data_IF_057047653043
#
_entry.id   IF_057047653043
#
_cell.length_a   1.000
_cell.length_b   1.000
_cell.length_c   1.000
_cell.angle_alpha   90.00
_cell.angle_beta   90.00
_cell.angle_gamma   90.00
#
_symmetry.space_group_name_H-M   'P 1'
#
loop_
_entity.id
_entity.type
_entity.pdbx_description
1 polymer ?
#
# COMPACT_ATOMS: atom_id res chain seq x y z
N UNK A 1 -2.42 -17.82 20.49
CA UNK A 1 -3.22 -17.01 19.77
C UNK A 1 -2.38 -15.83 19.18
N UNK A 2 -2.19 -16.52 18.19
CA UNK A 2 -0.97 -15.41 17.27
C UNK A 2 -2.12 -14.76 16.33
N UNK A 3 -2.39 -13.83 16.56
CA UNK A 3 -3.12 -12.73 15.64
C UNK A 3 -1.95 -12.14 15.09
N UNK A 4 -0.99 -12.89 13.37
CA UNK A 4 -0.72 -12.36 12.54
C UNK A 4 -1.72 -11.71 11.94
N UNK A 5 -1.67 -10.38 12.08
CA UNK A 5 -2.56 -9.79 11.42
C UNK A 5 -2.13 -9.65 9.63
N UNK A 6 -3.73 -10.45 9.31
CA UNK A 6 -2.99 -10.36 8.02
C UNK A 6 -3.24 -9.42 7.13
N UNK A 7 -3.45 -8.16 7.35
CA UNK A 7 -2.40 -6.70 7.24
C UNK A 7 -1.33 -6.47 6.75
N UNK A 8 -0.29 -7.00 8.02
CA UNK A 8 0.96 -6.91 7.94
C UNK A 8 1.54 -7.44 6.50
N UNK A 9 1.29 -9.04 5.87
CA UNK A 9 1.63 -9.45 4.65
C UNK A 9 1.57 -8.86 3.22
N UNK A 10 -0.27 -8.64 3.22
CA UNK A 10 -0.76 -7.58 2.49
C UNK A 10 0.05 -6.48 2.37
N UNK A 11 0.32 -5.66 3.46
CA UNK A 11 0.83 -4.24 3.67
C UNK A 11 2.19 -4.62 2.61
N UNK A 12 3.41 -5.58 3.14
CA UNK A 12 4.72 -5.65 2.35
C UNK A 12 4.49 -6.13 1.00
N UNK A 13 3.56 -6.59 0.60
CA UNK A 13 3.10 -6.81 -1.08
C UNK A 13 2.86 -5.43 -1.92
N UNK A 14 1.88 -5.41 -1.31
CA UNK A 14 1.67 -3.67 -1.68
C UNK A 14 2.80 -2.76 -2.05
N UNK A 15 3.57 -2.27 -1.00
CA UNK A 15 4.45 -1.59 -1.07
C UNK A 15 5.66 -2.10 -1.86
N UNK A 16 6.06 -3.45 -1.86
CA UNK A 16 6.91 -4.18 -2.85
C UNK A 16 6.91 -4.11 -4.34
N UNK A 17 5.29 -4.03 -4.50
CA UNK A 17 4.49 -3.96 -6.01
C UNK A 17 4.84 -2.29 -6.29
N UNK A 18 4.53 -1.61 -5.73
CA UNK A 18 5.12 0.20 -5.40
C UNK A 18 6.21 0.34 -5.93
N UNK A 19 7.19 -0.49 -4.89
CA UNK A 19 8.82 -0.13 -5.22
C UNK A 19 9.09 -1.05 -6.34
N UNK A 20 8.44 -1.43 -6.86
CA UNK A 20 9.25 -2.19 -8.10
C UNK A 20 8.95 -1.64 -9.49
N UNK A 21 7.24 -0.36 -9.38
CA UNK A 21 7.29 0.52 -10.47
C UNK A 21 8.09 1.71 -9.84
N UNK A 22 9.00 1.50 -9.29
CA UNK A 22 9.57 2.94 -8.47
C UNK A 22 8.97 3.96 -7.80
N UNK A 23 7.92 3.34 -7.45
CA UNK A 23 7.06 4.29 -6.56
C UNK A 23 7.92 4.20 -5.09
N UNK A 24 7.77 5.15 -5.08
CA UNK A 24 8.18 5.19 -3.53
C UNK A 24 7.18 4.69 -2.35
N UNK A 25 7.81 3.46 -1.52
CA UNK A 25 6.32 3.18 -0.33
C UNK A 25 6.58 2.51 0.47
N UNK A 26 5.90 2.75 1.30
CA UNK A 26 6.71 2.56 3.09
C UNK A 26 5.23 1.81 3.54
N UNK A 27 5.92 0.86 5.30
CA UNK A 27 5.00 0.55 5.61
C UNK A 27 4.44 1.74 6.81
N UNK A 28 3.27 2.03 7.56
CA UNK A 28 3.02 2.43 8.48
C UNK A 28 3.76 2.84 9.93
N UNK A 29 4.39 1.81 9.60
CA UNK A 29 4.89 2.03 11.37
C UNK A 29 6.28 3.08 11.26
N UNK A 30 6.00 4.10 10.11
CA UNK A 30 7.48 5.28 10.00
C UNK A 30 6.49 6.45 10.29
N UNK A 31 7.07 7.29 11.30
CA UNK A 31 6.54 8.52 11.56
C UNK A 31 7.08 9.51 10.44
N UNK A 32 7.59 9.09 9.42
CA UNK A 32 8.39 9.76 7.96
C UNK A 32 6.60 9.57 7.28
N UNK A 33 5.48 9.01 7.14
CA UNK A 33 4.08 9.20 6.60
C UNK A 33 3.59 9.99 6.96
N UNK A 34 4.36 10.80 7.81
CA UNK A 34 3.26 12.43 8.30
C UNK A 34 4.11 13.51 7.91
N UNK A 35 4.93 13.43 7.10
CA UNK A 35 5.67 14.29 6.66
C UNK A 35 5.66 14.52 5.03
N UNK A 36 5.58 15.33 4.81
CA UNK A 36 5.46 16.20 3.55
C UNK A 36 6.91 15.75 2.83
N UNK A 37 6.87 14.80 2.34
CA UNK A 37 5.89 14.65 0.30
C UNK A 37 4.87 13.29 0.84
N UNK A 38 5.01 12.63 1.49
CA UNK A 38 4.11 11.47 1.88
C UNK A 38 2.62 11.33 2.16
N UNK A 39 1.78 10.95 1.95
CA UNK A 39 0.36 10.28 2.19
C UNK A 39 0.35 8.88 2.33
N UNK A 40 -0.42 8.72 3.17
CA UNK A 40 -1.23 7.42 3.74
C UNK A 40 -2.34 7.29 2.95
N UNK A 41 -2.70 5.70 2.31
CA UNK A 41 -3.13 5.39 1.36
C UNK A 41 -3.71 3.79 2.08
N UNK A 42 -5.01 3.50 2.08
CA UNK A 42 -5.90 2.44 3.63
C UNK A 42 -6.30 1.75 2.09
N UNK A 43 -6.27 0.53 1.81
CA UNK A 43 -6.69 -0.70 0.60
C UNK A 43 -7.10 -1.96 1.64
N UNK A 44 -8.33 -2.38 1.74
CA UNK A 44 -8.83 -3.26 2.40
C UNK A 44 -8.56 -3.23 4.12
N UNK A 45 -8.27 -2.58 4.57
CA UNK A 45 -8.05 -3.26 5.73
C UNK A 45 -6.35 -2.38 6.29
N UNK A 46 -5.63 -2.72 5.17
CA UNK A 46 -3.96 -1.87 5.10
C UNK A 46 -3.78 -0.67 4.63
N UNK A 47 -2.64 -0.38 5.62
CA UNK A 47 -2.64 1.36 5.50
C UNK A 47 -0.86 1.60 4.92
N UNK A 48 -0.75 1.94 3.46
CA UNK A 48 0.99 2.34 3.18
C UNK A 48 0.88 3.53 3.11
N UNK A 49 2.36 3.91 2.85
CA UNK A 49 2.69 5.34 2.86
C UNK A 49 3.31 5.38 1.84
N UNK A 50 2.57 6.56 0.86
CA UNK A 50 3.20 6.94 -0.68
C UNK A 50 4.08 8.01 -0.88
N UNK A 51 4.42 8.31 -1.68
CA UNK A 51 5.01 9.64 -2.36
C UNK A 51 3.93 10.45 -3.03
N UNK A 52 3.29 11.92 -2.26
CA UNK A 52 2.36 12.45 -3.02
C UNK A 52 1.91 12.50 -4.27
N UNK A 53 3.43 12.93 -5.11
CA UNK A 53 3.56 12.93 -6.50
C UNK A 53 3.36 11.82 -7.16
N UNK A 54 3.54 9.92 -6.74
CA UNK A 54 3.08 8.95 -7.27
C UNK A 54 1.21 8.76 -6.68
N UNK A 55 0.52 9.59 -5.87
CA UNK A 55 -0.52 8.99 -5.26
C UNK A 55 -1.27 8.47 -6.64
N UNK A 56 -1.75 9.58 -7.40
CA UNK A 56 -2.30 8.53 -8.79
C UNK A 56 -1.99 7.18 -9.33
N UNK A 57 -0.91 7.13 -9.56
CA UNK A 57 0.05 5.97 -9.70
C UNK A 57 -0.50 4.94 -8.95
N UNK A 58 -0.22 5.04 -7.95
CA UNK A 58 -0.22 4.00 -6.68
C UNK A 58 -2.27 3.55 -6.84
N UNK A 59 -2.46 4.51 -6.72
CA UNK A 59 -4.37 4.48 -6.89
C UNK A 59 -4.97 3.63 -7.86
N UNK A 60 -3.88 3.90 -9.01
CA UNK A 60 -4.56 3.15 -10.06
C UNK A 60 -4.25 2.09 -10.79
N UNK A 61 -2.76 1.44 -9.77
CA UNK A 61 -2.67 0.36 -9.59
C UNK A 61 -2.74 -0.59 -8.86
N UNK A 62 -3.21 0.33 -7.65
CA UNK A 62 -4.62 -0.54 -6.72
C UNK A 62 -5.69 -1.11 -7.04
N UNK A 63 -6.32 -0.30 -7.50
CA UNK A 63 -7.89 -0.53 -8.52
C UNK A 63 -7.84 -1.10 -9.20
N UNK A 64 -6.73 -1.87 -9.95
CA UNK A 64 -6.31 -2.78 -10.78
C UNK A 64 -6.46 -4.49 -10.20
N UNK A 65 -5.36 -4.24 -9.05
CA UNK A 65 -5.46 -5.21 -7.85
C UNK A 65 -6.73 -5.96 -6.78
N UNK A 66 -7.90 -4.70 -6.91
CA UNK A 66 -9.07 -4.77 -6.69
C UNK A 66 -9.99 -5.45 -7.67
N UNK A 67 -9.33 -6.11 -8.95
CA UNK A 67 -10.16 -7.02 -9.38
C UNK A 67 -10.76 -7.87 -8.71
N UNK A 68 -12.06 -8.18 -9.05
CA UNK A 68 -12.38 -9.61 -7.65
C UNK A 68 -12.02 -10.68 -8.56
N UNK A 69 -10.92 -11.39 -8.04
CA UNK A 69 -10.98 -12.49 -8.18
C UNK A 69 -12.15 -13.41 -8.69
N UNK A 70 -12.76 -13.41 -9.57
CA UNK A 70 -14.10 -14.13 -10.38
C UNK A 70 -13.15 -15.29 -10.28
N UNK A 71 -13.70 -15.94 -9.22
CA UNK A 71 -13.85 -17.45 -8.55
C UNK A 71 -14.91 -17.94 -9.42
N UNK A 72 -14.80 -18.64 -10.70
CA UNK A 72 -15.61 -19.49 -11.59
C UNK A 72 -15.94 -19.49 -12.77
#
# INVERSE_FOLDING_TARGET
MFFFSYDAIEAGFVCEMLMARKIPAFLLNSDICRLDPFKVLALGGVEVCVGKEHIEEAEGLLKFSETPSEKS
#
